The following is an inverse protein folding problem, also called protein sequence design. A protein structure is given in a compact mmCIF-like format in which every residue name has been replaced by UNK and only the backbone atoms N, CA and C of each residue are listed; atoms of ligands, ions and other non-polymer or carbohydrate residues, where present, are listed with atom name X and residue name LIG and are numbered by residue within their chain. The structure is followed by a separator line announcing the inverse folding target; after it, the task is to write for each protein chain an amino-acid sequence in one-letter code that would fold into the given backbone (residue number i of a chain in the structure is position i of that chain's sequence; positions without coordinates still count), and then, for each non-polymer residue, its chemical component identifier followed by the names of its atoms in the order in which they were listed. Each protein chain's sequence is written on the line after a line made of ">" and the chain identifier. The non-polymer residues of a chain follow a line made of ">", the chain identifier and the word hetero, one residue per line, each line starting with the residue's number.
data_IF_329285399585
#
_entry.id   IF_329285399585
#
_cell.length_a   1.000
_cell.length_b   1.000
_cell.length_c   1.000
_cell.angle_alpha   90.00
_cell.angle_beta   90.00
_cell.angle_gamma   90.00
#
_symmetry.space_group_name_H-M   'P 1'
#
loop_
_entity.id
_entity.type
_entity.pdbx_description
1 polymer ?
#
# COMPACT_ATOMS: atom_id res chain seq x y z
N UNK A 1 27.32 43.04 -6.07
CA UNK A 1 26.68 42.20 -6.54
C UNK A 1 26.93 40.92 -5.62
N UNK A 2 25.72 40.24 -5.17
CA UNK A 2 26.02 39.34 -4.21
C UNK A 2 25.12 38.31 -5.03
N UNK A 3 25.36 37.01 -5.73
CA UNK A 3 24.43 36.35 -6.26
C UNK A 3 23.75 35.37 -4.88
N UNK A 4 22.78 35.73 -4.63
CA UNK A 4 22.20 34.72 -3.63
C UNK A 4 22.37 33.15 -4.19
N UNK A 5 22.50 32.22 -3.35
CA UNK A 5 22.50 30.96 -4.14
C UNK A 5 20.90 30.36 -3.52
N UNK A 6 20.37 29.80 -4.67
CA UNK A 6 19.10 28.98 -4.67
C UNK A 6 19.46 28.36 -3.79
N UNK A 7 18.68 28.09 -3.13
CA UNK A 7 18.15 26.91 -2.41
C UNK A 7 18.04 25.68 -2.97
N UNK A 8 18.60 24.60 -2.90
CA UNK A 8 18.50 23.13 -3.93
C UNK A 8 17.25 22.45 -2.63
N UNK A 9 16.82 23.26 -1.43
CA UNK A 9 16.04 22.38 -0.34
C UNK A 9 14.43 21.66 -0.40
N UNK A 10 14.10 22.22 -1.69
CA UNK A 10 12.81 22.19 -1.41
C UNK A 10 11.66 21.00 -1.76
N UNK A 11 12.30 19.98 -2.97
CA UNK A 11 11.28 19.15 -3.29
C UNK A 11 11.26 17.65 -2.52
N UNK A 12 12.20 18.00 -1.37
CA UNK A 12 12.50 16.63 -0.43
C UNK A 12 11.49 16.62 0.50
N UNK A 13 11.22 17.76 1.00
CA UNK A 13 10.20 18.08 2.05
C UNK A 13 8.95 17.71 1.45
N UNK A 14 8.49 17.98 -0.08
CA UNK A 14 7.17 17.38 -0.52
C UNK A 14 6.93 16.00 -0.62
N UNK A 15 7.97 15.37 -1.05
CA UNK A 15 8.35 13.93 -1.09
C UNK A 15 7.42 12.95 0.23
N UNK A 16 8.12 13.52 1.57
CA UNK A 16 7.77 13.31 2.66
C UNK A 16 6.42 13.50 3.20
N UNK A 17 6.14 14.70 2.64
CA UNK A 17 4.69 15.18 2.55
C UNK A 17 3.72 14.42 1.86
N UNK A 18 3.87 13.88 1.00
CA UNK A 18 2.84 13.08 0.14
C UNK A 18 3.18 11.41 0.71
N UNK A 19 4.09 10.97 0.99
CA UNK A 19 3.82 9.84 2.12
C UNK A 19 2.92 10.28 3.52
N UNK A 20 3.45 10.58 3.91
CA UNK A 20 2.86 11.63 5.53
C UNK A 20 1.12 11.25 5.16
N UNK A 21 0.40 12.23 4.23
CA UNK A 21 -0.59 12.72 3.57
C UNK A 21 -1.32 11.29 3.48
N UNK A 22 -0.83 10.56 2.47
CA UNK A 22 -1.29 9.03 2.26
C UNK A 22 -1.42 8.35 3.50
N UNK A 23 -0.68 8.23 4.16
CA UNK A 23 -1.22 7.09 5.36
C UNK A 23 -2.09 7.75 6.17
N UNK A 24 -1.93 8.95 6.53
CA UNK A 24 -2.85 9.64 7.51
C UNK A 24 -4.40 9.74 7.12
N UNK A 25 -4.58 9.36 5.57
CA UNK A 25 -5.46 9.05 4.30
C UNK A 25 -6.07 8.08 4.80
N UNK A 26 -4.95 6.96 4.84
CA UNK A 26 -5.32 5.47 4.87
C UNK A 26 -5.64 5.21 6.71
N UNK A 27 -5.31 6.09 7.49
CA UNK A 27 -5.79 5.98 8.95
C UNK A 27 -6.99 5.96 9.40
N UNK A 28 -7.72 6.76 8.37
CA UNK A 28 -9.31 7.43 8.47
C UNK A 28 -9.99 6.43 7.47
N UNK A 29 -9.47 5.53 7.19
CA UNK A 29 -10.39 4.56 6.57
C UNK A 29 -10.93 3.70 7.82
N UNK A 30 -12.67 3.62 8.01
CA UNK A 30 -13.07 2.55 8.92
C UNK A 30 -12.64 0.90 9.17
N UNK A 31 -12.70 0.27 7.78
CA UNK A 31 -12.31 -1.02 7.83
C UNK A 31 -11.13 -0.92 7.42
N UNK A 32 -10.52 -2.06 9.12
CA UNK A 32 -9.43 -2.75 9.53
C UNK A 32 -8.71 -3.39 7.93
N UNK A 33 -9.59 -4.01 7.49
CA UNK A 33 -9.37 -5.16 6.50
C UNK A 33 -9.08 -4.04 5.06
N UNK A 34 -9.62 -2.82 4.73
CA UNK A 34 -9.63 -2.16 3.78
C UNK A 34 -7.79 -1.32 3.97
N UNK A 35 -7.48 -0.73 5.14
CA UNK A 35 -6.63 -0.22 5.93
C UNK A 35 -5.35 -1.09 5.29
N UNK A 36 -5.48 -2.38 5.99
CA UNK A 36 -4.28 -3.45 5.90
C UNK A 36 -3.96 -3.65 4.09
N UNK A 37 -5.09 -3.44 3.57
CA UNK A 37 -5.08 -3.39 2.22
C UNK A 37 -3.89 -2.26 1.57
N UNK A 38 -4.59 -1.27 1.62
CA UNK A 38 -3.52 -0.04 1.09
C UNK A 38 -2.59 0.14 1.58
N UNK A 39 -2.33 -0.45 3.23
CA UNK A 39 -0.77 -0.13 3.77
C UNK A 39 -0.13 -1.31 2.80
N UNK A 40 -0.74 -2.38 2.67
CA UNK A 40 0.76 -3.16 1.99
C UNK A 40 1.08 -3.26 0.41
N UNK A 41 0.23 -2.10 -0.14
CA UNK A 41 0.55 -1.92 -1.43
C UNK A 41 1.13 -0.60 -1.28
N UNK A 42 1.26 0.27 -0.10
CA UNK A 42 1.87 1.79 -0.22
C UNK A 42 3.62 0.85 -0.13
N UNK A 43 3.29 -0.56 0.83
CA UNK A 43 4.55 -0.57 1.16
C UNK A 43 5.76 -1.89 0.05
N UNK A 44 4.68 -2.25 -0.47
CA UNK A 44 4.86 -3.02 -1.85
C UNK A 44 5.49 -1.52 -3.14
N UNK A 45 5.24 -0.39 -3.10
CA UNK A 45 5.31 0.25 -3.86
C UNK A 45 6.78 0.97 -3.47
N UNK A 46 7.09 1.35 -2.02
CA UNK A 46 8.25 1.56 -1.21
C UNK A 46 9.78 0.54 -1.80
N UNK A 47 9.13 -0.68 -1.23
CA UNK A 47 9.82 -1.59 -1.97
C UNK A 47 10.43 -1.67 -2.98
N UNK A 48 9.70 -1.69 -4.29
CA UNK A 48 9.60 -1.63 -5.68
C UNK A 48 10.60 -0.50 -6.02
N UNK A 49 10.63 1.07 -5.48
CA UNK A 49 11.27 2.08 -5.52
C UNK A 49 12.91 1.51 -4.93
N UNK A 50 12.73 1.38 -3.44
CA UNK A 50 14.28 0.88 -2.94
C UNK A 50 15.11 -0.25 -4.17
N UNK A 51 14.60 -1.51 -4.57
CA UNK A 51 15.08 -2.39 -5.06
C UNK A 51 15.43 -1.71 -6.57
N UNK A 52 14.74 -1.04 -7.38
CA UNK A 52 15.29 -0.51 -8.57
C UNK A 52 16.25 0.95 -8.44
N UNK A 53 16.25 1.60 -6.81
CA UNK A 53 17.30 2.55 -6.27
C UNK A 53 18.90 1.40 -6.49
N UNK A 54 18.59 0.41 -5.92
CA UNK A 54 19.90 -0.29 -5.42
C UNK A 54 19.79 -1.02 -6.92
N UNK A 55 19.49 -1.50 -7.67
CA UNK A 55 19.84 -2.10 -8.78
C UNK A 55 20.70 -0.66 -10.03
N UNK A 56 20.04 0.50 -10.26
CA UNK A 56 20.61 1.40 -10.53
C UNK A 56 21.95 1.63 -10.07
N UNK A 57 22.33 1.78 -8.87
CA UNK A 57 23.37 2.10 -8.11
C UNK A 57 24.38 0.69 -8.73
N UNK A 58 24.02 -0.65 -8.99
CA UNK A 58 25.41 -1.54 -9.71
C UNK A 58 25.45 -1.15 -10.67
N UNK A 59 25.06 -0.76 -11.79
CA UNK A 59 25.02 -0.21 -12.92
C UNK A 59 25.71 0.63 -13.42
N UNK A 60 26.93 -0.10 -14.15
CA UNK A 60 27.95 1.08 -14.89
C UNK A 60 27.75 2.58 -15.12
N UNK A 61 28.17 3.38 -14.81
CA UNK A 61 27.57 4.98 -15.39
C UNK A 61 28.54 5.80 -16.89
N UNK A 62 29.55 5.04 -16.72
CA UNK A 62 29.96 4.77 -17.80
C UNK A 62 29.09 5.01 -19.27
N UNK A 63 28.78 6.19 -20.17
CA UNK A 63 27.84 6.07 -21.52
C UNK A 63 26.56 6.01 -20.92
N UNK A 64 25.91 5.88 -19.81
CA UNK A 64 24.40 5.53 -19.37
C UNK A 64 23.52 6.39 -19.85
N UNK A 65 22.22 5.65 -20.54
CA UNK A 65 20.99 6.67 -20.73
C UNK A 65 20.84 8.55 -19.94
N UNK A 66 21.65 8.29 -19.37
CA UNK A 66 21.14 9.83 -17.88
C UNK A 66 22.50 10.77 -17.86
N UNK A 67 23.84 10.53 -18.96
CA UNK A 67 25.04 10.87 -18.88
C UNK A 67 25.72 11.16 -17.52
N UNK A 68 26.56 12.15 -17.32
CA UNK A 68 27.62 12.03 -16.34
C UNK A 68 26.27 12.68 -14.87
N UNK A 69 26.72 11.94 -13.60
CA UNK A 69 25.91 12.52 -12.85
C UNK A 69 26.21 13.86 -11.85
N UNK A 70 25.11 14.23 -12.78
CA UNK A 70 24.70 16.07 -12.03
C UNK A 70 23.85 15.68 -10.88
N UNK A 71 23.57 16.80 -10.07
CA UNK A 71 22.77 16.63 -8.92
C UNK A 71 21.32 16.91 -9.04
N UNK A 72 20.94 17.61 -10.68
CA UNK A 72 20.32 17.66 -10.84
C UNK A 72 19.17 16.31 -11.39
N UNK A 73 20.37 15.03 -11.94
CA UNK A 73 19.72 14.21 -12.03
C UNK A 73 19.38 12.70 -11.52
N UNK A 74 20.15 12.84 -10.56
CA UNK A 74 20.06 12.19 -9.15
C UNK A 74 18.18 12.35 -8.39
N UNK A 75 18.23 13.82 -8.49
CA UNK A 75 16.94 13.97 -7.91
C UNK A 75 15.92 13.25 -9.28
N UNK A 76 15.92 14.05 -10.38
CA UNK A 76 15.04 13.53 -11.41
C UNK A 76 14.76 12.03 -11.43
N UNK A 77 15.90 10.94 -11.04
CA UNK A 77 16.16 9.58 -11.04
C UNK A 77 15.26 8.97 -10.11
N UNK A 78 14.94 9.37 -9.34
CA UNK A 78 14.59 9.39 -7.98
C UNK A 78 13.09 9.42 -7.97
N UNK A 79 12.54 10.75 -8.23
CA UNK A 79 11.07 11.34 -8.96
C UNK A 79 10.58 9.95 -9.75
N UNK A 80 11.39 9.37 -11.04
CA UNK A 80 10.72 8.09 -11.96
C UNK A 80 11.11 7.05 -10.95
N UNK A 81 11.61 6.55 -10.29
CA UNK A 81 11.94 5.28 -9.54
C UNK A 81 10.57 5.24 -8.39
N UNK A 82 10.36 6.30 -7.51
CA UNK A 82 9.37 6.75 -6.87
C UNK A 82 7.79 6.05 -8.36
N UNK A 83 7.73 6.79 -8.69
CA UNK A 83 6.81 6.97 -9.87
C UNK A 83 6.29 5.21 -10.19
N UNK A 84 7.78 4.93 -10.91
CA UNK A 84 7.56 3.57 -11.41
C UNK A 84 7.11 2.22 -10.11
N UNK A 85 7.57 2.80 -9.26
CA UNK A 85 7.35 1.71 -7.93
C UNK A 85 6.09 1.73 -7.56
N UNK A 86 5.21 2.85 -7.65
CA UNK A 86 3.76 2.98 -7.80
C UNK A 86 2.84 2.61 -8.64
N UNK A 87 3.46 2.40 -10.05
CA UNK A 87 3.05 1.72 -10.87
C UNK A 87 2.69 0.24 -11.00
N UNK A 88 4.00 0.21 -10.83
CA UNK A 88 4.29 -1.46 -10.24
C UNK A 88 3.36 -2.05 -9.21
N UNK A 89 3.20 -1.37 -8.40
CA UNK A 89 2.33 -2.12 -6.91
C UNK A 89 0.64 -1.42 -6.80
N UNK A 90 0.41 -0.46 -7.94
CA UNK A 90 -0.52 -0.44 -8.04
C UNK A 90 -1.25 -1.29 -9.05
N UNK A 91 -0.62 -1.89 -10.50
CA UNK A 91 -0.83 -2.45 -11.39
C UNK A 91 -1.20 -3.60 -11.24
N UNK A 92 -2.63 -4.91 -11.26
CA UNK A 92 -2.32 -5.93 -11.17
C UNK A 92 -1.46 -7.00 -11.99
N UNK A 93 -1.23 -7.03 -13.38
CA UNK A 93 -0.52 -7.59 -14.36
C UNK A 93 0.85 -7.22 -14.13
N UNK A 94 1.85 -6.42 -13.51
CA UNK A 94 3.30 -6.25 -13.00
C UNK A 94 3.28 -5.84 -11.26
N UNK A 95 2.29 -6.25 -10.07
CA UNK A 95 2.85 -6.24 -8.82
C UNK A 95 3.64 -7.61 -8.97
N UNK A 96 4.53 -7.13 -7.89
CA UNK A 96 5.37 -8.00 -7.24
C UNK A 96 4.98 -9.07 -6.25
N UNK A 97 3.60 -8.80 -5.97
CA UNK A 97 2.70 -9.74 -5.17
C UNK A 97 3.06 -9.65 -3.79
N UNK A 98 4.13 -8.89 -2.86
CA UNK A 98 4.22 -9.07 -1.55
C UNK A 98 3.19 -8.02 -1.08
N UNK A 99 2.11 -7.22 -1.70
CA UNK A 99 1.02 -6.83 -1.46
C UNK A 99 0.52 -7.65 -0.69
N UNK A 100 0.00 -8.47 -1.70
CA UNK A 100 -1.22 -10.08 -1.01
C UNK A 100 -0.96 -10.83 -0.57
N UNK A 101 0.97 -11.10 -0.72
CA UNK A 101 0.91 -11.66 0.53
C UNK A 101 1.16 -11.17 1.81
N UNK A 102 1.56 -9.97 1.83
CA UNK A 102 1.14 -9.42 3.45
C UNK A 102 -0.14 -9.00 3.78
N UNK A 103 -0.89 -8.51 3.00
CA UNK A 103 -2.71 -8.95 3.23
C UNK A 103 -2.87 -10.13 3.79
N UNK A 104 -3.01 -11.29 3.14
CA UNK A 104 -3.36 -12.50 3.11
C UNK A 104 -2.67 -13.04 4.37
N UNK A 105 -1.60 -13.16 4.69
CA UNK A 105 -1.17 -13.24 6.22
C UNK A 105 -1.63 -12.37 6.92
N UNK A 106 -1.80 -11.29 7.10
CA UNK A 106 -2.33 -10.06 8.32
C UNK A 106 -3.94 -10.23 8.60
N UNK A 107 -4.48 -10.86 7.16
CA UNK A 107 -6.28 -10.05 7.52
C UNK A 107 -6.58 -11.10 8.75
N UNK A 108 -5.50 -12.19 8.68
CA UNK A 108 -6.21 -13.40 9.43
C UNK A 108 -6.37 -12.80 11.09
N UNK A 109 -5.38 -12.11 11.41
CA UNK A 109 -4.78 -11.60 12.84
C UNK A 109 -5.91 -10.21 12.87
N UNK A 110 -6.72 -9.87 11.54
CA UNK A 110 -7.52 -8.81 12.57
C UNK A 110 -9.07 -8.85 13.09
N UNK A 111 -9.17 -8.40 13.90
CA UNK A 111 -10.21 -8.57 14.60
C UNK A 111 -11.59 -8.61 13.57
N UNK A 112 -13.00 -9.00 13.59
CA UNK A 112 -13.69 -9.38 13.00
C UNK A 112 -14.45 -7.63 13.21
N UNK A 113 -14.94 -7.64 11.81
CA UNK A 113 -15.87 -6.14 11.30
C UNK A 113 -17.45 -6.45 12.09
N UNK A 114 -17.29 -5.31 12.24
CA UNK A 114 -18.47 -5.26 12.71
C UNK A 114 -19.97 -5.29 12.12
N UNK A 115 -19.94 -5.14 10.70
CA UNK A 115 -21.00 -5.67 10.05
C UNK A 115 -21.06 -7.70 9.90
N UNK A 116 -19.50 -7.90 10.12
CA UNK A 116 -19.03 -9.78 9.96
C UNK A 116 -20.52 -10.44 10.99
N UNK A 117 -19.83 -9.47 12.25
CA UNK A 117 -20.41 -9.92 13.79
C UNK A 117 -22.07 -9.90 13.54
N UNK A 118 -22.61 -8.65 13.12
CA UNK A 118 -24.05 -8.62 12.57
C UNK A 118 -24.56 -9.43 11.35
N UNK A 119 -23.90 -9.89 10.55
CA UNK A 119 -24.60 -11.23 9.30
C UNK A 119 -24.46 -12.51 10.56
N UNK A 120 -23.32 -12.31 11.03
CA UNK A 120 -23.03 -13.98 11.59
C UNK A 120 -24.38 -13.98 13.04
N UNK A 121 -24.47 -13.04 13.00
CA UNK A 121 -25.63 -13.17 14.40
C UNK A 121 -26.75 -12.68 13.53
N UNK A 122 -27.28 -12.18 12.82
CA UNK A 122 -28.75 -12.71 12.07
C UNK A 122 -28.86 -13.98 11.06
N UNK A 123 -27.47 -14.77 10.83
CA UNK A 123 -27.47 -16.15 9.88
C UNK A 123 -26.95 -17.29 11.49
N UNK A 124 -27.05 -16.80 12.39
CA UNK A 124 -27.31 -17.97 13.93
C UNK A 124 -28.89 -17.81 14.28
N UNK A 125 -29.22 -16.63 14.12
CA UNK A 125 -30.55 -16.07 15.24
C UNK A 125 -31.64 -17.21 13.94
N UNK A 126 -31.33 -17.01 12.82
CA UNK A 126 -32.37 -17.35 11.51
C UNK A 126 -31.78 -19.08 11.67
N UNK A 127 -30.74 -19.73 11.99
CA UNK A 127 -30.50 -21.04 12.07
C UNK A 127 -31.17 -21.77 13.40
N UNK A 128 -31.34 -20.49 14.40
CA UNK A 128 -32.18 -21.11 15.74
C UNK A 128 -33.62 -21.33 15.64
N UNK A 129 -34.11 -20.47 14.61
CA UNK A 129 -35.38 -20.45 14.45
C UNK A 129 -35.94 -21.81 13.75
N UNK A 130 -35.20 -21.79 12.72
CA UNK A 130 -35.56 -23.10 11.79
C UNK A 130 -35.27 -24.57 12.48
N UNK A 131 -34.54 -24.30 13.44
CA UNK A 131 -34.48 -25.62 14.42
C UNK A 131 -35.49 -26.00 15.49
N UNK A 132 -36.26 -24.97 16.21
CA UNK A 132 -37.23 -24.97 16.19
C UNK A 132 -38.80 -25.17 16.19
N UNK A 133 -39.27 -24.33 14.47
CA UNK A 133 -40.09 -25.29 13.64
C UNK A 133 -39.56 -26.38 13.73
N UNK A 134 -38.10 -26.90 13.35
CA UNK A 134 -38.33 -28.34 12.82
C UNK A 134 -38.35 -29.53 14.36
N UNK A 135 -38.20 -28.86 15.66
CA UNK A 135 -38.14 -30.07 16.53
C UNK A 135 -40.24 -29.83 16.92
N UNK A 136 -40.98 -28.83 16.99
CA UNK A 136 -42.52 -28.86 16.87
C UNK A 136 -43.07 -29.54 16.15
N UNK A 137 -42.38 -29.92 14.85
CA UNK A 137 -43.41 -30.50 13.42
C UNK A 137 -42.62 -32.37 13.49
N UNK A 138 -41.88 -32.70 14.34
CA UNK A 138 -41.62 -33.76 15.30
C UNK A 138 -42.30 -34.68 15.93
N UNK A 139 -43.30 -34.17 17.23
CA UNK A 139 -43.98 -34.71 17.97
C UNK A 139 -45.59 -34.37 17.50
N UNK A 140 -46.19 -34.56 16.13
CA UNK A 140 -47.23 -34.42 15.27
C UNK A 140 -46.84 -35.79 14.54
#
# INVERSE_FOLDING_TARGET
>A
MSYQSIQAQALSSDIVNTNVQTLDNIKRIKSQKEQLKKVSKEFEAIFVTKMISALHKTVDKEGGIFGSDDKYMDKFKSFIFDEVGRQIANNPNSTVGFAKQIYTQMEKALPKEETEIQETAKQAAAAQGLKHYRELNKEI
#
